data_IF_442398328317
#
_entry.id   IF_442398328317
#
_cell.length_a   1.000
_cell.length_b   1.000
_cell.length_c   1.000
_cell.angle_alpha   90.00
_cell.angle_beta   90.00
_cell.angle_gamma   90.00
#
_symmetry.space_group_name_H-M   'P 1'
#
loop_
_entity.id
_entity.type
_entity.pdbx_description
1 polymer ?
#
# COMPACT_ATOMS: atom_id res chain seq x y z
N UNK A 1 -18.15 19.69 4.22
CA UNK A 1 -16.95 20.74 4.56
C UNK A 1 -16.46 19.47 5.75
N UNK A 2 -17.11 19.40 6.94
CA UNK A 2 -16.74 18.44 8.23
C UNK A 2 -16.21 16.87 8.15
N UNK A 3 -16.82 16.48 6.89
CA UNK A 3 -16.46 15.26 6.76
C UNK A 3 -15.00 14.66 6.44
N UNK A 4 -14.60 15.09 5.65
CA UNK A 4 -13.06 14.31 5.18
C UNK A 4 -11.85 14.91 6.72
N UNK A 5 -12.41 16.03 7.83
CA UNK A 5 -11.66 16.47 8.49
C UNK A 5 -11.12 15.40 9.66
N UNK A 6 -12.06 14.20 9.77
CA UNK A 6 -11.95 13.45 11.04
C UNK A 6 -10.87 12.16 10.19
N UNK A 7 -10.85 11.52 9.16
CA UNK A 7 -9.88 10.79 8.40
C UNK A 7 -8.60 12.10 7.70
N UNK A 8 -8.08 12.88 8.59
CA UNK A 8 -6.79 13.78 8.56
C UNK A 8 -6.63 13.66 6.97
N UNK A 9 -7.57 13.25 5.55
CA UNK A 9 -7.21 13.59 4.38
C UNK A 9 -7.23 14.84 3.58
N UNK A 10 -8.42 15.50 4.40
CA UNK A 10 -8.95 17.14 4.26
C UNK A 10 -7.38 18.19 3.91
N UNK A 11 -7.33 18.79 2.94
CA UNK A 11 -6.13 19.56 2.49
C UNK A 11 -4.93 18.95 2.72
N UNK A 12 -4.42 17.82 2.42
CA UNK A 12 -3.56 17.02 2.35
C UNK A 12 -3.86 15.87 1.17
N UNK A 13 -2.51 15.26 1.02
CA UNK A 13 -1.97 14.51 -0.52
C UNK A 13 -3.05 14.86 -1.67
N UNK A 14 -3.34 14.41 -2.70
CA UNK A 14 -3.70 14.18 -3.80
C UNK A 14 -4.98 14.27 -4.07
N UNK A 15 -5.37 12.78 -3.40
CA UNK A 15 -6.92 12.54 -3.86
C UNK A 15 -7.85 13.12 -3.62
N UNK A 16 -7.72 13.84 -2.38
CA UNK A 16 -9.10 14.46 -1.30
C UNK A 16 -8.36 15.89 -0.94
N UNK A 17 -7.78 16.50 -1.61
CA UNK A 17 -7.19 17.72 -1.00
C UNK A 17 -7.12 19.08 -1.55
N UNK A 18 -8.64 19.32 -1.45
CA UNK A 18 -9.03 20.63 -1.78
C UNK A 18 -8.74 21.84 -2.04
N UNK A 19 -7.29 22.14 -0.61
CA UNK A 19 -6.35 23.48 -1.11
C UNK A 19 -5.19 23.49 -2.60
N UNK A 20 -6.04 24.49 -3.39
CA UNK A 20 -5.55 24.18 -4.85
C UNK A 20 -4.18 24.65 -4.35
N UNK A 21 -3.43 25.57 -3.53
CA UNK A 21 -1.68 25.97 -3.36
C UNK A 21 -1.21 24.36 -2.79
N UNK A 22 -1.47 24.09 -1.93
CA UNK A 22 -1.07 22.90 -1.94
C UNK A 22 -1.31 21.53 -2.11
N UNK A 23 -2.32 21.70 -3.19
CA UNK A 23 -1.98 20.19 -4.05
C UNK A 23 -1.38 20.22 -5.54
N UNK A 24 -1.28 21.63 -5.73
CA UNK A 24 -0.15 22.04 -6.67
C UNK A 24 1.36 21.78 -6.64
N UNK A 25 1.99 22.14 -5.21
CA UNK A 25 3.05 21.46 -4.51
C UNK A 25 3.39 20.04 -4.40
N UNK A 26 1.81 19.24 -3.79
CA UNK A 26 2.37 18.18 -3.33
C UNK A 26 1.85 17.22 -4.70
N UNK A 27 1.35 17.62 -6.26
CA UNK A 27 1.43 17.04 -7.27
C UNK A 27 2.96 16.84 -7.89
N UNK A 28 3.42 18.45 -8.10
CA UNK A 28 4.78 18.35 -8.60
C UNK A 28 5.58 17.91 -7.99
N UNK A 29 5.78 17.81 -6.56
CA UNK A 29 6.26 16.23 -6.06
C UNK A 29 6.42 15.06 -6.20
N UNK A 30 5.30 14.60 -5.96
CA UNK A 30 4.81 13.26 -6.17
C UNK A 30 5.51 12.70 -7.94
N UNK A 31 4.91 13.65 -8.65
CA UNK A 31 5.38 13.27 -10.51
C UNK A 31 6.75 13.57 -10.30
N UNK A 32 7.65 14.30 -9.94
CA UNK A 32 9.15 14.09 -9.82
C UNK A 32 9.39 13.01 -9.09
N UNK A 33 9.23 12.10 -8.07
CA UNK A 33 9.24 10.91 -7.77
C UNK A 33 9.12 9.55 -8.55
N UNK A 34 7.83 9.77 -8.98
CA UNK A 34 7.11 8.98 -9.91
C UNK A 34 7.02 8.48 -10.99
N UNK A 35 8.02 9.39 -11.56
CA UNK A 35 8.15 9.87 -13.43
C UNK A 35 9.92 9.84 -13.55
N UNK A 36 10.24 9.51 -12.25
CA UNK A 36 12.11 9.28 -12.53
C UNK A 36 12.33 8.12 -13.31
N UNK A 37 13.01 7.98 -14.20
CA UNK A 37 14.15 6.94 -14.78
C UNK A 37 14.17 5.83 -14.06
N UNK A 38 14.69 5.77 -12.88
CA UNK A 38 15.14 4.88 -11.44
C UNK A 38 13.63 4.50 -10.91
N UNK A 39 13.22 4.91 -10.63
CA UNK A 39 11.87 4.64 -10.49
C UNK A 39 11.18 3.60 -11.48
N UNK A 40 11.10 4.29 -12.40
CA UNK A 40 10.23 3.34 -13.72
C UNK A 40 11.05 2.37 -13.90
N UNK A 41 12.26 1.97 -14.04
CA UNK A 41 12.72 1.21 -14.02
C UNK A 41 12.95 -0.12 -13.08
N UNK A 42 12.75 0.37 -11.73
CA UNK A 42 12.26 -0.21 -10.59
C UNK A 42 10.88 -0.53 -10.32
N UNK A 43 9.77 -0.06 -10.81
CA UNK A 43 8.54 0.06 -11.27
C UNK A 43 8.13 -1.88 -12.02
N UNK A 44 9.32 -1.38 -13.16
CA UNK A 44 9.23 -3.09 -14.25
C UNK A 44 9.64 -4.26 -13.32
N UNK A 45 10.92 -3.88 -12.47
CA UNK A 45 11.58 -4.94 -12.38
C UNK A 45 10.88 -5.70 -11.17
N UNK A 46 10.24 -4.59 -9.96
CA UNK A 46 9.57 -5.15 -8.60
C UNK A 46 7.75 -5.86 -9.73
N UNK A 47 7.86 -5.26 -10.72
CA UNK A 47 6.67 -6.00 -11.09
C UNK A 47 6.22 -6.92 -12.18
N UNK A 48 7.95 -7.53 -12.95
CA UNK A 48 8.22 -8.87 -13.41
C UNK A 48 8.43 -9.70 -11.82
N UNK A 49 9.14 -9.35 -11.39
CA UNK A 49 9.27 -10.05 -10.16
C UNK A 49 8.36 -10.53 -9.10
N UNK A 50 7.40 -9.87 -8.85
CA UNK A 50 5.89 -10.23 -8.24
C UNK A 50 4.77 -10.79 -9.17
N UNK A 51 4.95 -10.83 -10.79
CA UNK A 51 4.55 -11.41 -11.60
C UNK A 51 4.81 -12.60 -11.95
N UNK A 52 5.84 -13.07 -11.55
CA UNK A 52 6.54 -14.38 -11.58
C UNK A 52 6.10 -14.85 -10.23
N UNK A 53 5.90 -14.54 -8.95
CA UNK A 53 5.59 -15.16 -8.18
C UNK A 53 4.03 -15.32 -7.83
N UNK A 54 3.50 -14.82 -8.40
CA UNK A 54 1.69 -14.75 -8.93
C UNK A 54 1.54 -15.69 -9.98
N UNK A 55 2.49 -15.92 -10.86
CA UNK A 55 2.19 -17.51 -11.44
C UNK A 55 3.08 -18.61 -10.77
N UNK A 56 3.35 -18.52 -9.76
CA UNK A 56 4.17 -19.85 -9.15
C UNK A 56 3.00 -20.09 -8.40
N UNK A 57 1.94 -19.06 -7.96
CA UNK A 57 1.20 -19.55 -6.94
C UNK A 57 -0.39 -19.87 -7.60
N UNK A 58 -0.74 -19.34 -9.24
CA UNK A 58 -1.66 -19.94 -9.82
C UNK A 58 -1.31 -21.44 -10.33
N UNK A 59 0.49 -21.72 -10.43
CA UNK A 59 0.81 -23.11 -11.03
C UNK A 59 0.52 -24.23 -10.18
N UNK A 60 0.21 -23.84 -8.82
CA UNK A 60 0.21 -24.89 -7.60
C UNK A 60 -0.95 -24.54 -7.32
N UNK A 61 -2.21 -23.94 -7.49
CA UNK A 61 -3.70 -24.11 -7.28
C UNK A 61 -4.30 -24.29 -8.40
N UNK A 62 -4.32 -23.90 -9.54
CA UNK A 62 -5.11 -23.95 -10.17
C UNK A 62 -4.55 -25.20 -11.80
N UNK A 63 -3.37 -25.13 -12.17
CA UNK A 63 -2.88 -25.61 -12.93
C UNK A 63 -1.96 -27.51 -12.29
N UNK A 64 -2.47 -27.70 -11.49
CA UNK A 64 -2.10 -29.27 -10.95
C UNK A 64 -3.49 -30.06 -11.72
N UNK A 65 -2.67 -31.22 -12.95
CA UNK A 65 -3.58 -31.95 -13.27
C UNK A 65 -5.08 -32.85 -13.36
N UNK A 66 -5.03 -32.83 -11.08
CA UNK A 66 -6.41 -33.38 -10.97
C UNK A 66 -7.27 -31.61 -10.68
N UNK A 67 -7.00 -30.92 -10.87
CA UNK A 67 -7.74 -29.85 -10.66
C UNK A 67 -8.33 -29.74 -11.79
N UNK A 68 -7.98 -29.24 -12.72
CA UNK A 68 -8.10 -29.22 -13.91
C UNK A 68 -9.21 -30.55 -14.74
N UNK A 69 -8.86 -31.58 -14.32
CA UNK A 69 -10.06 -33.15 -14.90
C UNK A 69 -11.14 -32.20 -13.97
N UNK A 70 -11.05 -32.19 -12.69
CA UNK A 70 -12.07 -32.02 -11.56
C UNK A 70 -13.41 -30.57 -12.01
N UNK A 71 -12.84 -29.50 -12.92
CA UNK A 71 -13.34 -28.23 -13.22
C UNK A 71 -13.50 -27.97 -11.81
N UNK A 72 -12.66 -27.84 -11.04
CA UNK A 72 -12.63 -27.14 -9.88
C UNK A 72 -11.53 -25.73 -9.85
N UNK A 73 -11.07 -25.65 -11.04
CA UNK A 73 -10.16 -24.02 -11.20
C UNK A 73 -11.65 -23.05 -11.42
N UNK A 74 -11.56 -22.79 -10.15
CA UNK A 74 -12.32 -21.30 -9.92
C UNK A 74 -11.31 -20.25 -9.63
N UNK A 75 -10.42 -19.52 -10.60
CA UNK A 75 -9.78 -18.35 -10.57
C UNK A 75 -10.98 -17.19 -9.96
N UNK A 76 -10.17 -16.49 -9.00
CA UNK A 76 -10.48 -15.43 -8.69
C UNK A 76 -10.05 -14.38 -8.92
N UNK A 77 -9.85 -14.09 -10.49
CA UNK A 77 -8.79 -12.92 -10.94
C UNK A 77 -9.50 -11.96 -10.22
N UNK A 78 -10.09 -11.22 -9.64
CA UNK A 78 -10.56 -10.03 -9.14
C UNK A 78 -9.82 -9.49 -8.02
N UNK A 79 -9.93 -11.03 -7.27
CA UNK A 79 -9.39 -10.82 -5.27
C UNK A 79 -7.89 -10.70 -5.73
N UNK A 80 -6.98 -11.80 -6.79
CA UNK A 80 -5.69 -11.99 -7.09
C UNK A 80 -5.12 -10.73 -7.65
N UNK A 81 -5.75 -9.98 -8.40
CA UNK A 81 -5.26 -8.64 -9.12
C UNK A 81 -5.48 -7.60 -7.94
N UNK A 82 -6.32 -7.83 -6.63
CA UNK A 82 -5.91 -6.52 -5.52
C UNK A 82 -5.08 -7.03 -5.00
N UNK A 83 -4.33 -8.08 -4.69
CA UNK A 83 -2.97 -8.42 -3.96
C UNK A 83 -2.27 -8.34 -4.46
N UNK A 84 -2.02 -8.66 -5.62
CA UNK A 84 -0.73 -8.20 -6.79
C UNK A 84 -0.65 -6.82 -6.50
N UNK A 85 -1.70 -6.06 -7.20
CA UNK A 85 -1.23 -4.51 -7.36
C UNK A 85 -0.96 -4.28 -6.04
N UNK A 86 -1.82 -4.29 -4.79
CA UNK A 86 -1.05 -4.24 -3.54
C UNK A 86 0.54 -4.29 -3.32
N UNK A 87 1.01 -5.72 -3.43
CA UNK A 87 2.45 -5.85 -3.30
C UNK A 87 2.72 -5.00 -3.96
N UNK A 88 2.71 -4.76 -5.12
CA UNK A 88 3.47 -4.12 -6.08
C UNK A 88 3.72 -2.53 -5.77
N UNK A 89 2.34 -1.94 -5.16
CA UNK A 89 1.99 -0.20 -4.91
C UNK A 89 3.25 -0.39 -3.13
N UNK A 90 3.01 -1.03 -2.55
CA UNK A 90 3.42 -1.45 -1.24
C UNK A 90 5.11 -1.05 -1.56
N UNK A 91 5.61 -2.49 -2.29
CA UNK A 91 6.63 -2.67 -2.59
C UNK A 91 7.84 -0.78 -2.99
N UNK A 92 6.76 -0.48 -4.31
CA UNK A 92 7.03 0.62 -4.82
C UNK A 92 7.37 2.07 -4.35
N UNK A 93 6.16 1.97 -3.14
CA UNK A 93 6.35 3.36 -2.01
C UNK A 93 7.37 3.19 -1.05
N UNK A 94 7.27 2.34 -1.11
CA UNK A 94 8.63 1.64 0.59
C UNK A 94 9.45 1.35 0.58
N UNK A 95 9.83 0.18 -0.65
CA UNK A 95 10.72 -0.44 -0.58
C UNK A 95 10.64 -1.80 0.14
N UNK A 96 9.47 -1.95 1.03
CA UNK A 96 8.89 -2.91 1.51
C UNK A 96 8.17 -4.00 1.39
N UNK A 97 7.60 -5.43 1.55
CA UNK A 97 6.89 -6.49 1.32
C UNK A 97 5.51 -6.29 2.15
N UNK A 98 4.77 -6.26 1.09
CA UNK A 98 3.37 -7.19 2.42
C UNK A 98 2.73 -7.90 1.89
N UNK A 99 3.42 -9.05 1.41
CA UNK A 99 3.36 -10.07 0.95
C UNK A 99 1.45 -10.67 1.24
N UNK A 100 0.80 -9.50 0.81
CA UNK A 100 -0.56 -10.17 0.84
C UNK A 100 -1.33 -11.04 -0.46
N UNK A 101 0.20 -11.51 -1.88
CA UNK A 101 -0.35 -12.20 -2.43
C UNK A 101 -0.05 -13.67 -2.00
N UNK A 102 1.11 -13.91 -1.05
CA UNK A 102 1.00 -14.65 0.05
C UNK A 102 0.45 -15.53 0.62
N UNK A 103 -0.15 -14.34 1.42
CA UNK A 103 -1.36 -14.76 2.52
C UNK A 103 -3.14 -14.82 2.04
N UNK A 104 -3.06 -14.63 0.86
CA UNK A 104 -3.91 -15.29 -0.08
C UNK A 104 -3.53 -16.43 -0.32
N UNK A 105 -2.51 -17.29 -1.36
CA UNK A 105 -2.29 -18.79 -1.22
C UNK A 105 -2.63 -18.89 -0.59
N UNK A 106 -1.84 -18.84 0.90
CA UNK A 106 -2.00 -19.79 2.26
C UNK A 106 -3.43 -19.72 2.44
N UNK A 107 -4.56 -18.95 2.33
CA UNK A 107 -5.96 -19.31 3.18
C UNK A 107 -6.62 -19.79 1.67
N UNK A 108 -5.78 -20.36 0.68
CA UNK A 108 -6.36 -20.98 -0.36
C UNK A 108 -6.25 -22.30 -0.37
N UNK A 109 -4.56 -22.25 0.16
CA UNK A 109 -3.61 -24.20 -0.46
C UNK A 109 -3.51 -24.22 1.29
N UNK A 110 -3.37 -25.97 1.30
CA UNK A 110 -2.71 -26.53 2.35
C UNK A 110 -0.78 -26.18 2.37
N UNK A 111 -0.63 -25.67 1.60
CA UNK A 111 0.62 -25.28 1.98
C UNK A 111 0.93 -23.63 2.18
N UNK A 112 1.68 -23.61 3.36
CA UNK A 112 2.04 -22.36 4.13
C UNK A 112 3.29 -21.80 3.43
N UNK A 113 3.65 -20.40 2.93
CA UNK A 113 4.61 -19.84 2.68
C UNK A 113 5.10 -19.08 3.74
N UNK A 114 6.12 -19.10 3.84
CA UNK A 114 7.06 -18.21 5.38
C UNK A 114 7.22 -17.02 5.19
N UNK A 115 6.63 -16.03 5.48
CA UNK A 115 5.95 -14.31 5.55
C UNK A 115 6.04 -13.96 6.61
N UNK A 116 6.40 -12.51 7.79
CA UNK A 116 6.29 -12.41 8.61
C UNK A 116 4.96 -12.04 8.37
N UNK A 117 4.08 -12.27 9.61
CA UNK A 117 2.82 -12.25 9.61
C UNK A 117 1.95 -10.83 9.72
N UNK A 118 2.62 -9.97 10.88
CA UNK A 118 2.30 -8.71 10.67
C UNK A 118 2.78 -7.72 9.24
N UNK A 119 3.34 -8.29 8.46
CA UNK A 119 3.38 -7.27 7.08
C UNK A 119 1.93 -7.05 6.24
N UNK A 120 1.07 -8.39 7.01
CA UNK A 120 -0.30 -8.11 5.94
C UNK A 120 -1.09 -6.86 6.62
N UNK A 121 -0.59 -6.64 8.07
CA UNK A 121 -1.76 -6.28 8.73
C UNK A 121 -1.70 -4.77 7.89
N UNK A 122 -1.11 -3.65 7.24
CA UNK A 122 -0.55 -2.62 7.03
C UNK A 122 -1.99 -2.74 5.84
N UNK A 123 -1.98 -3.89 4.67
CA UNK A 123 -2.64 -4.21 3.91
C UNK A 123 -4.41 -3.91 3.98
N UNK A 124 -4.45 -5.12 5.32
CA UNK A 124 -5.57 -5.14 5.70
C UNK A 124 -6.34 -3.79 6.17
N UNK A 125 -5.30 -3.05 7.14
CA UNK A 125 -6.03 -1.73 7.35
C UNK A 125 -6.45 -0.64 6.24
N UNK A 126 -5.11 -1.27 5.11
CA UNK A 126 -5.52 0.05 3.78
C UNK A 126 -6.96 -0.24 3.02
N UNK A 127 -6.80 -1.84 3.09
CA UNK A 127 -8.00 -2.26 2.17
C UNK A 127 -9.60 -1.83 2.72
N UNK A 128 -9.67 -2.23 4.39
CA UNK A 128 -11.20 -1.44 5.24
C UNK A 128 -10.97 0.17 5.09
N UNK A 129 -10.00 0.92 5.11
CA UNK A 129 -10.01 2.60 4.82
C UNK A 129 -10.91 2.77 3.68
N UNK A 130 -10.28 1.51 2.63
CA UNK A 130 -10.40 2.20 1.39
C UNK A 130 -11.87 1.67 0.91
N UNK A 131 -12.31 0.38 1.40
CA UNK A 131 -13.46 -0.35 1.02
C UNK A 131 -14.45 0.01 1.14
N UNK A 132 -14.37 0.74 3.09
CA UNK A 132 -14.84 0.84 3.80
C UNK A 132 -15.60 2.34 4.70
N UNK A 133 -14.25 3.18 4.45
CA UNK A 133 -14.14 4.05 5.34
C UNK A 133 -14.03 5.19 4.55
N UNK A 134 -13.56 5.57 3.45
CA UNK A 134 -13.79 6.38 2.43
C UNK A 134 -15.24 6.57 2.71
N UNK A 135 -16.55 5.36 1.86
CA UNK A 135 -17.94 5.57 2.08
C UNK A 135 -17.82 6.18 2.97
N UNK A 136 -18.13 5.66 4.39
CA UNK A 136 -18.49 5.80 5.46
C UNK A 136 -18.47 7.27 5.62
N UNK A 137 -17.20 7.96 5.74
CA UNK A 137 -17.11 9.56 6.13
C UNK A 137 -17.32 10.11 5.19
N UNK A 138 -17.93 9.77 3.95
CA UNK A 138 -18.06 10.79 2.81
C UNK A 138 -19.82 10.52 2.82
N UNK A 139 -20.51 9.80 3.00
CA UNK A 139 -22.30 9.72 3.10
C UNK A 139 -22.52 9.89 3.85
N UNK A 140 -21.73 9.21 5.31
CA UNK A 140 -22.82 9.04 7.06
C UNK A 140 -23.04 10.33 7.50
N UNK A 141 -23.83 10.83 7.33
CA UNK A 141 -23.87 12.33 8.43
C UNK A 141 -22.78 11.77 9.82
N UNK A 142 -22.50 12.61 10.56
CA UNK A 142 -21.56 12.63 11.84
C UNK A 142 -22.80 12.09 13.08
N UNK A 143 -23.85 12.52 12.91
CA UNK A 143 -24.94 11.91 13.71
C UNK A 143 -24.86 10.59 13.73
N UNK A 144 -25.55 10.13 12.51
CA UNK A 144 -25.76 9.01 12.46
C UNK A 144 -24.26 7.73 12.86
N UNK A 145 -23.55 8.36 12.49
CA UNK A 145 -21.95 7.65 12.55
C UNK A 145 -21.66 7.47 14.29
N UNK A 146 -21.81 8.32 14.96
CA UNK A 146 -21.98 8.57 16.57
C UNK A 146 -22.81 8.41 17.20
N UNK A 147 -24.04 8.52 17.15
CA UNK A 147 -24.72 8.19 17.79
C UNK A 147 -26.18 6.44 17.64
N UNK A 148 -25.65 6.00 16.71
CA UNK A 148 -26.53 4.23 16.31
C UNK A 148 -25.40 3.65 16.64
N UNK A 149 -25.33 2.25 17.49
CA UNK A 149 -24.43 1.51 18.20
C UNK A 149 -24.11 0.94 16.72
N UNK A 150 -24.42 0.58 16.27
CA UNK A 150 -23.91 -0.54 15.01
C UNK A 150 -22.74 -0.02 13.91
N UNK A 151 -23.21 1.15 13.76
CA UNK A 151 -22.28 2.42 12.68
C UNK A 151 -21.28 2.98 13.64
N UNK A 152 -21.29 3.09 14.98
CA UNK A 152 -20.59 3.64 15.85
C UNK A 152 -19.08 2.37 15.68
N UNK A 153 -19.53 1.65 16.04
CA UNK A 153 -18.56 0.18 16.26
C UNK A 153 -17.35 0.45 15.05
N UNK A 154 -18.20 0.05 13.51
CA UNK A 154 -17.54 0.31 12.44
C UNK A 154 -16.80 1.42 12.43
N UNK A 155 -17.56 2.83 12.68
CA UNK A 155 -16.35 3.83 12.85
C UNK A 155 -15.44 3.77 13.43
N UNK A 156 -15.47 3.10 14.98
CA UNK A 156 -14.28 2.66 15.89
C UNK A 156 -13.24 2.42 15.27
N UNK A 157 -13.73 1.37 14.81
CA UNK A 157 -13.02 0.43 14.42
C UNK A 157 -12.02 1.01 13.09
N UNK A 158 -12.49 1.65 11.78
CA UNK A 158 -11.66 2.53 11.07
C UNK A 158 -11.10 3.57 11.33
N UNK A 159 -11.56 4.08 12.44
CA UNK A 159 -10.79 5.29 13.08
C UNK A 159 -9.10 4.91 13.87
N UNK A 160 -9.22 3.35 14.26
CA UNK A 160 -8.17 2.80 14.99
C UNK A 160 -7.51 2.15 14.07
N UNK A 161 -8.17 1.52 12.66
CA UNK A 161 -7.16 0.91 11.65
C UNK A 161 -6.47 2.11 11.13
N UNK A 162 -6.86 3.30 10.90
CA UNK A 162 -6.31 4.52 10.57
C UNK A 162 -5.09 5.46 11.17
N UNK A 163 -5.62 4.89 12.90
CA UNK A 163 -4.34 5.61 13.29
C UNK A 163 -2.97 4.22 13.52
N UNK A 164 -3.25 3.19 13.27
CA UNK A 164 -2.14 2.43 12.56
C UNK A 164 -1.51 2.67 11.41
N UNK A 165 -2.20 2.44 10.50
CA UNK A 165 -1.79 2.66 9.16
C UNK A 165 -1.04 4.43 9.43
N UNK A 166 -1.28 5.12 10.02
CA UNK A 166 -0.60 6.79 10.18
C UNK A 166 0.61 6.40 11.15
N UNK A 167 0.88 5.32 12.00
CA UNK A 167 1.44 5.48 13.04
C UNK A 167 2.55 4.31 12.71
N UNK A 168 2.92 3.55 11.63
CA UNK A 168 2.89 2.49 10.91
C UNK A 168 3.80 3.41 10.21
N UNK A 169 3.23 4.29 9.52
CA UNK A 169 4.33 5.06 7.88
C UNK A 169 4.83 5.87 8.53
N UNK A 170 4.91 6.12 9.82
CA UNK A 170 5.97 7.23 10.34
C UNK A 170 6.71 6.30 11.10
N UNK A 171 6.91 5.53 11.65
CA UNK A 171 7.70 4.35 12.16
C UNK A 171 8.38 3.87 10.81
N UNK A 172 8.01 3.65 9.08
CA UNK A 172 8.85 3.57 8.07
C UNK A 172 9.36 4.47 7.78
N UNK A 173 9.01 6.09 7.66
CA UNK A 173 9.36 7.12 7.70
C UNK A 173 10.70 7.30 8.22
N UNK A 174 10.70 7.46 9.60
CA UNK A 174 11.64 7.34 10.60
C UNK A 174 13.29 6.39 10.29
N UNK A 175 12.51 5.17 10.10
CA UNK A 175 13.67 3.72 9.85
C UNK A 175 14.06 4.14 8.30
N UNK A 176 13.32 4.93 7.96
CA UNK A 176 14.15 5.23 6.15
C UNK A 176 15.00 6.25 6.00
N UNK A 177 14.37 7.56 7.21
CA UNK A 177 15.74 8.70 7.39
C UNK A 177 16.59 8.54 7.95
N UNK A 178 16.72 7.29 9.11
CA UNK A 178 18.15 6.82 9.47
C UNK A 178 18.78 6.02 8.87
N UNK A 179 18.33 5.00 7.91
CA UNK A 179 18.90 4.13 6.72
C UNK A 179 19.88 5.41 6.25
N UNK A 180 18.70 6.27 5.09
CA UNK A 180 19.51 7.14 4.20
C UNK A 180 20.94 8.00 5.44
N UNK A 181 21.01 8.51 6.24
CA UNK A 181 22.41 9.59 7.57
C UNK A 181 23.22 8.13 7.77
N UNK A 182 23.06 6.92 7.64
CA UNK A 182 24.03 5.60 7.87
C UNK A 182 24.57 5.62 6.89
N UNK A 183 23.73 5.26 5.26
CA UNK A 183 24.44 4.60 4.15
C UNK A 183 25.18 6.06 3.40
N UNK A 184 26.79 5.77 3.22
CA UNK A 184 27.96 6.37 3.14
C UNK A 184 27.35 7.43 1.44
N UNK A 185 27.92 8.37 1.14
CA UNK A 185 27.49 9.35 -0.17
C UNK A 185 27.62 8.45 -1.74
N UNK A 186 28.66 7.36 -1.12
CA UNK A 186 28.97 6.74 -2.68
C UNK A 186 28.08 5.24 -2.58
N UNK A 187 27.05 5.15 -1.73
CA UNK A 187 26.51 3.99 -1.62
C UNK A 187 25.32 4.09 -2.22
N UNK A 188 24.95 3.40 -3.18
CA UNK A 188 23.16 3.81 -3.96
C UNK A 188 22.03 3.42 -2.90
N UNK A 189 21.20 4.35 -2.99
CA UNK A 189 19.91 3.93 -1.99
C UNK A 189 18.61 3.21 -2.80
N UNK A 190 17.79 2.89 -2.15
CA UNK A 190 16.37 2.24 -3.01
C UNK A 190 15.77 3.23 -3.78
N UNK A 191 15.72 2.62 -4.40
CA UNK A 191 14.84 4.08 -6.25
C UNK A 191 13.59 3.68 -5.32
N UNK A 192 12.93 3.46 -4.38
CA UNK A 192 11.59 4.02 -4.14
C UNK A 192 11.15 5.12 -4.34
N UNK A 193 9.86 5.48 -3.64
CA UNK A 193 8.73 6.66 -3.81
C UNK A 193 9.53 7.36 -2.50
N UNK A 194 9.58 6.47 -1.76
CA UNK A 194 9.30 7.28 0.07
C UNK A 194 11.21 7.65 0.02
N UNK A 195 12.32 6.90 -0.34
CA UNK A 195 13.82 7.38 -0.44
C UNK A 195 13.70 8.45 -1.47
N UNK A 196 13.14 8.40 -3.01
CA UNK A 196 12.96 9.35 -3.59
C UNK A 196 12.53 10.82 -3.11
N UNK A 197 11.22 10.68 -2.55
CA UNK A 197 10.55 11.76 -1.67
C UNK A 197 11.92 12.44 -0.39
N UNK A 198 12.26 11.73 -0.02
CA UNK A 198 13.18 11.87 1.33
C UNK A 198 14.58 13.17 0.93
N UNK A 199 14.83 12.12 -0.03
CA UNK A 199 16.36 12.38 -0.42
C UNK A 199 16.27 13.84 -1.23
N UNK A 200 15.20 14.10 -2.24
CA UNK A 200 14.48 15.45 -3.13
C UNK A 200 15.01 16.38 -2.18
N UNK A 201 15.84 17.16 -3.25
CA UNK A 201 16.20 18.67 -3.10
C UNK A 201 17.88 18.68 -1.91
N UNK A 202 18.13 17.33 -1.91
CA UNK A 202 19.40 17.77 -1.13
C UNK A 202 20.71 16.84 -1.31
N UNK A 203 21.76 17.21 -1.15
CA UNK A 203 23.10 16.47 -1.60
C UNK A 203 23.04 15.18 -1.69
N UNK A 204 22.17 14.13 -1.11
CA UNK A 204 22.12 12.97 -1.38
C UNK A 204 21.76 12.75 -3.01
N UNK A 205 20.66 13.41 -3.26
CA UNK A 205 20.08 13.31 -4.43
C UNK A 205 21.14 13.64 -6.06
N UNK A 206 22.11 14.64 -5.85
CA UNK A 206 23.13 15.00 -6.64
C UNK A 206 24.11 13.06 -6.67
N UNK A 207 24.29 12.94 -5.88
CA UNK A 207 25.22 11.25 -5.61
C UNK A 207 24.91 10.14 -6.09
N UNK A 208 23.09 10.28 -5.84
CA UNK A 208 21.99 9.09 -5.85
C UNK A 208 21.90 8.94 -7.74
#
# INVERSE_FOLDING_TARGET
MRRNREIGSLRKGLAFNNDYKSWMFNNHFFNQAILSPKFTNEAIDQTNKLFNELESYWSKLFLKKEIIKEHKNKLNYSEWSYHYTNDIIIKLLTGKRSYSMAAYFDALSDEKTDYPKDSVKLFLAFRKLVTVGYALFAVVPSFIRYNFPFVRKITDEVLQDLDYINQTLDAMIKSRRQEIEHTPLNEPLSHDMLTSMIIKNTIREIFD
#
